data_IF_745771951679
#
_entry.id   IF_745771951679
#
_cell.length_a   1.000
_cell.length_b   1.000
_cell.length_c   1.000
_cell.angle_alpha   90.00
_cell.angle_beta   90.00
_cell.angle_gamma   90.00
#
_symmetry.space_group_name_H-M   'P 1'
#
loop_
_entity.id
_entity.type
_entity.pdbx_description
1 polymer ?
#
# COMPACT_ATOMS: atom_id res chain seq x y z
N UNK A 1 -31.54 7.90 -14.33
CA UNK A 1 -30.75 8.66 -14.87
C UNK A 1 -29.41 7.88 -14.90
N UNK A 2 -29.19 7.11 -15.89
CA UNK A 2 -28.14 6.38 -16.02
C UNK A 2 -26.96 7.11 -16.14
N UNK A 3 -25.80 7.35 -15.03
CA UNK A 3 -24.82 7.45 -15.53
C UNK A 3 -23.94 6.90 -16.18
N UNK A 4 -23.43 7.16 -17.79
CA UNK A 4 -22.53 6.65 -18.78
C UNK A 4 -20.96 6.96 -17.79
N UNK A 5 -20.56 5.71 -17.37
CA UNK A 5 -19.63 5.14 -16.60
C UNK A 5 -18.24 5.65 -17.59
N UNK A 6 -18.82 5.08 -19.05
CA UNK A 6 -17.37 4.88 -20.00
C UNK A 6 -16.78 5.81 -20.08
N UNK A 7 -16.70 7.04 -19.54
CA UNK A 7 -15.91 8.31 -19.87
C UNK A 7 -15.39 8.77 -18.89
N UNK A 8 -15.09 8.75 -18.06
CA UNK A 8 -14.70 9.26 -16.81
C UNK A 8 -12.84 9.08 -16.98
N UNK A 9 -12.28 10.35 -17.03
CA UNK A 9 -11.07 10.27 -16.93
C UNK A 9 -10.59 9.55 -16.12
N UNK A 10 -9.45 8.33 -16.15
CA UNK A 10 -9.22 8.12 -14.78
C UNK A 10 -8.41 9.42 -14.04
N UNK A 11 -8.73 9.06 -12.52
CA UNK A 11 -7.52 9.70 -12.04
C UNK A 11 -7.13 9.20 -10.51
N UNK A 12 -6.21 9.47 -9.67
CA UNK A 12 -5.97 9.37 -8.29
C UNK A 12 -7.04 8.66 -7.71
N UNK A 13 -8.06 9.98 -7.47
CA UNK A 13 -9.27 9.69 -6.71
C UNK A 13 -10.00 8.17 -7.22
N UNK A 14 -9.86 8.20 -8.49
CA UNK A 14 -10.98 7.23 -9.12
C UNK A 14 -10.49 5.72 -8.91
N UNK A 15 -8.69 5.54 -8.76
CA UNK A 15 -8.17 4.31 -8.24
C UNK A 15 -8.20 4.30 -6.74
N UNK A 16 -8.06 5.31 -5.98
CA UNK A 16 -8.56 5.29 -4.31
C UNK A 16 -10.03 4.64 -4.44
N UNK A 17 -11.09 4.77 -5.23
CA UNK A 17 -12.35 4.85 -4.93
C UNK A 17 -12.74 2.97 -5.34
N UNK A 18 -11.66 2.56 -6.34
CA UNK A 18 -11.87 1.27 -6.96
C UNK A 18 -10.96 0.53 -5.75
N UNK A 19 -10.30 0.88 -5.35
CA UNK A 19 -9.50 -0.14 -4.07
C UNK A 19 -10.20 -0.10 -3.12
N UNK A 20 -11.12 1.20 -2.75
CA UNK A 20 -12.04 0.93 -1.10
C UNK A 20 -12.92 0.23 -1.48
N UNK A 21 -13.70 0.00 -2.86
CA UNK A 21 -14.90 -1.10 -3.38
C UNK A 21 -14.71 -2.03 -3.03
N UNK A 22 -13.48 -2.62 -3.24
CA UNK A 22 -12.66 -3.90 -3.59
C UNK A 22 -12.30 -4.35 -1.95
N UNK A 23 -11.87 -3.39 -0.84
CA UNK A 23 -11.73 -3.58 0.22
C UNK A 23 -12.96 -3.99 0.84
N UNK A 24 -13.76 -3.11 0.70
CA UNK A 24 -15.28 -3.06 1.40
C UNK A 24 -16.40 -4.81 1.00
N UNK A 25 -15.76 -4.81 -0.45
CA UNK A 25 -16.03 -6.38 -1.12
C UNK A 25 -15.78 -7.83 -0.25
N UNK A 26 -14.58 -7.28 0.40
CA UNK A 26 -13.72 -8.47 0.76
C UNK A 26 -13.58 -8.44 2.54
N UNK A 27 -14.33 -7.65 3.23
CA UNK A 27 -13.90 -7.81 4.46
C UNK A 27 -14.56 -8.46 4.98
N UNK A 28 -15.16 -9.42 4.60
CA UNK A 28 -15.79 -11.20 5.30
C UNK A 28 -14.71 -11.98 5.08
N UNK A 29 -14.04 -11.82 4.09
CA UNK A 29 -12.41 -13.02 3.96
C UNK A 29 -11.35 -12.26 4.51
N UNK A 30 -11.21 -11.04 4.91
CA UNK A 30 -10.12 -10.35 4.99
C UNK A 30 -10.49 -8.97 6.18
N UNK A 31 -10.73 -9.50 7.52
CA UNK A 31 -10.90 -8.81 8.52
C UNK A 31 -10.61 -7.30 8.71
N UNK A 32 -9.33 -7.75 8.36
CA UNK A 32 -8.12 -6.66 8.30
C UNK A 32 -8.56 -5.40 7.53
N UNK A 33 -9.13 -5.22 6.54
CA UNK A 33 -9.80 -4.34 5.75
C UNK A 33 -10.93 -3.59 6.07
N UNK A 34 -11.02 -3.68 7.19
CA UNK A 34 -11.93 -2.90 8.32
C UNK A 34 -11.57 -1.63 8.45
N UNK A 35 -10.32 -1.53 9.50
CA UNK A 35 -9.26 -0.80 9.55
C UNK A 35 -8.49 0.12 8.14
N UNK A 36 -8.68 -0.30 7.20
CA UNK A 36 -8.21 0.46 5.74
C UNK A 36 -8.88 1.56 5.82
N UNK A 37 -8.33 2.94 6.03
CA UNK A 37 -9.18 4.06 6.02
C UNK A 37 -8.36 5.39 4.73
N UNK A 38 -9.02 6.34 4.58
CA UNK A 38 -8.21 7.06 3.90
C UNK A 38 -8.33 8.30 4.96
N UNK A 39 -6.72 8.64 5.35
CA UNK A 39 -6.21 10.19 5.40
C UNK A 39 -6.29 11.56 4.68
N UNK A 40 -7.26 12.22 5.21
CA UNK A 40 -7.21 13.41 4.86
C UNK A 40 -5.94 14.37 4.51
N UNK A 41 -5.83 14.69 3.25
CA UNK A 41 -4.33 15.53 3.04
C UNK A 41 -5.41 16.98 2.27
N UNK A 42 -4.06 17.64 2.23
CA UNK A 42 -4.38 18.96 2.01
C UNK A 42 -4.96 19.12 0.85
N UNK A 43 -6.36 19.23 0.55
CA UNK A 43 -6.60 19.81 -1.08
C UNK A 43 -7.19 21.02 -0.95
N UNK A 44 -7.24 21.45 -2.01
CA UNK A 44 -7.64 23.23 -1.91
C UNK A 44 -9.40 23.30 -1.55
N UNK A 45 -9.12 23.67 -0.34
CA UNK A 45 -10.19 23.68 0.63
C UNK A 45 -10.03 25.17 0.98
N UNK A 46 -11.62 25.99 1.40
CA UNK A 46 -11.38 27.25 1.69
C UNK A 46 -11.03 27.31 3.02
N UNK A 47 -10.80 26.13 3.80
CA UNK A 47 -10.69 25.92 4.92
C UNK A 47 -9.26 25.41 5.72
N UNK A 48 -8.13 25.89 4.60
CA UNK A 48 -7.33 25.03 4.69
C UNK A 48 -6.29 25.54 6.29
N UNK A 49 -6.57 27.49 6.34
CA UNK A 49 -5.68 27.82 7.70
C UNK A 49 -6.35 26.77 9.02
N UNK A 50 -7.48 26.50 9.09
CA UNK A 50 -8.36 25.90 10.17
C UNK A 50 -8.28 24.67 10.33
N UNK A 51 -7.75 23.94 9.09
CA UNK A 51 -7.53 22.55 9.16
C UNK A 51 -6.21 22.15 9.21
N UNK A 52 -5.16 23.17 9.31
CA UNK A 52 -3.95 23.32 9.58
C UNK A 52 -3.77 23.26 11.15
N UNK A 53 -4.49 24.46 11.67
CA UNK A 53 -4.83 24.67 13.01
C UNK A 53 -5.05 23.26 14.19
N UNK A 54 -5.82 22.86 12.85
CA UNK A 54 -6.62 21.17 13.65
C UNK A 54 -6.00 20.52 13.34
N UNK A 55 -4.34 20.52 12.95
CA UNK A 55 -3.35 19.36 12.92
C UNK A 55 -3.39 18.53 11.66
N UNK A 56 -3.42 19.46 10.61
CA UNK A 56 -3.43 18.70 9.28
C UNK A 56 -2.24 18.70 8.79
N UNK A 57 -1.85 17.96 8.65
CA UNK A 57 -0.51 18.15 8.19
C UNK A 57 0.18 17.36 6.64
N UNK A 58 1.09 18.23 6.13
CA UNK A 58 1.26 17.78 4.65
C UNK A 58 2.03 16.65 4.26
N UNK A 59 2.08 16.06 3.73
CA UNK A 59 2.97 15.06 3.13
C UNK A 59 2.43 13.32 3.78
N UNK A 60 1.57 13.59 4.92
CA UNK A 60 0.82 12.30 5.08
C UNK A 60 0.14 11.09 4.09
N UNK A 61 0.75 9.99 3.86
CA UNK A 61 0.11 9.13 2.78
C UNK A 61 -1.15 9.15 2.70
N UNK A 62 -1.99 8.86 1.56
CA UNK A 62 -3.55 9.26 1.11
C UNK A 62 -4.07 7.82 2.02
N UNK A 63 -3.62 6.77 2.27
CA UNK A 63 -4.25 5.51 3.38
C UNK A 63 -3.28 5.29 4.30
N UNK A 64 -4.36 4.54 5.11
CA UNK A 64 -3.56 3.82 6.64
C UNK A 64 -4.29 2.88 6.31
N UNK A 65 -4.16 1.50 6.92
CA UNK A 65 -3.82 0.20 7.50
C UNK A 65 -2.75 0.04 8.84
N UNK A 66 -3.63 0.13 10.13
CA UNK A 66 -3.42 0.12 11.10
C UNK A 66 -2.70 -1.31 11.82
N UNK A 67 -2.76 -2.15 11.29
CA UNK A 67 -2.64 -3.58 11.64
C UNK A 67 -1.09 -3.87 11.71
N UNK A 68 -1.00 -4.16 12.75
CA UNK A 68 0.60 -4.71 12.89
C UNK A 68 0.83 -6.09 12.19
N UNK A 69 1.87 -6.47 11.25
CA UNK A 69 2.14 -7.34 10.67
C UNK A 69 3.56 -7.88 10.18
N UNK A 70 4.15 -8.92 10.47
CA UNK A 70 5.35 -9.27 10.02
C UNK A 70 6.48 -7.81 10.16
N UNK A 71 6.61 -8.25 11.39
CA UNK A 71 7.35 -6.87 12.83
C UNK A 71 7.15 -5.43 12.15
N UNK A 72 5.93 -4.81 11.21
CA UNK A 72 5.84 -3.16 11.36
C UNK A 72 4.72 -3.06 12.16
N UNK A 73 4.27 -2.04 12.52
CA UNK A 73 3.17 -1.59 13.47
C UNK A 73 2.13 -1.09 12.61
N UNK A 74 1.89 -0.74 11.03
CA UNK A 74 0.89 -0.48 10.08
C UNK A 74 1.54 -0.34 8.94
N UNK A 75 0.53 -0.49 7.79
CA UNK A 75 0.83 0.26 6.46
C UNK A 75 0.48 1.41 6.41
N UNK A 76 1.13 2.38 5.55
CA UNK A 76 0.52 3.59 4.66
C UNK A 76 1.18 3.11 3.68
N UNK A 77 0.32 3.91 2.43
CA UNK A 77 0.42 3.62 0.94
C UNK A 77 -0.21 5.15 0.16
N UNK A 78 0.80 5.61 -0.46
CA UNK A 78 0.78 7.05 -1.42
C UNK A 78 0.31 6.54 -2.34
N UNK A 79 -0.94 7.16 -2.85
CA UNK A 79 -1.26 6.94 -4.21
C UNK A 79 -1.16 7.56 -5.17
N UNK A 80 -0.52 7.65 -6.08
CA UNK A 80 -0.64 8.02 -7.40
C UNK A 80 -0.96 8.07 -8.38
N UNK A 81 -1.14 8.51 -9.72
CA UNK A 81 -1.66 8.00 -10.93
C UNK A 81 -0.66 8.14 -11.94
N UNK A 82 -0.18 7.41 -12.82
CA UNK A 82 0.17 7.63 -14.65
C UNK A 82 2.02 7.92 -13.89
N UNK A 83 2.46 8.72 -14.41
CA UNK A 83 3.87 9.41 -13.86
C UNK A 83 4.17 10.20 -13.11
N UNK A 84 3.07 10.28 -11.95
CA UNK A 84 2.73 10.80 -10.41
C UNK A 84 4.18 10.67 -10.05
N UNK A 85 5.05 11.61 -9.60
CA UNK A 85 5.55 11.58 -8.38
C UNK A 85 5.30 12.02 -6.87
N UNK A 86 6.32 11.14 -6.22
CA UNK A 86 6.24 11.55 -4.83
C UNK A 86 6.38 13.05 -4.57
N UNK A 87 6.05 13.65 -3.75
CA UNK A 87 6.51 15.32 -3.25
C UNK A 87 7.80 14.82 -2.14
N UNK A 88 8.90 16.28 -1.93
CA UNK A 88 9.89 16.08 -0.85
C UNK A 88 8.90 15.57 0.56
N UNK A 89 8.02 16.39 0.39
CA UNK A 89 7.10 16.64 1.82
C UNK A 89 6.71 14.86 2.19
N UNK A 90 6.07 14.05 1.58
CA UNK A 90 5.75 12.42 0.88
C UNK A 90 6.82 11.99 1.47
N UNK A 91 7.76 11.91 0.94
CA UNK A 91 9.15 11.42 1.34
C UNK A 91 9.37 11.56 2.27
N UNK A 92 9.77 12.66 2.73
CA UNK A 92 9.73 12.69 4.47
C UNK A 92 9.02 12.33 5.23
N UNK A 93 7.93 12.48 5.02
CA UNK A 93 6.52 11.95 6.09
C UNK A 93 6.86 10.32 6.26
N UNK A 94 6.83 9.74 4.75
CA UNK A 94 7.16 8.09 4.64
C UNK A 94 8.77 7.86 5.59
N UNK A 95 9.17 8.60 5.34
CA UNK A 95 10.74 8.01 5.92
C UNK A 95 10.84 8.18 7.70
N UNK A 96 9.84 9.15 8.08
CA UNK A 96 9.44 9.16 9.64
C UNK A 96 8.81 8.36 10.34
N UNK A 97 7.60 7.59 9.05
CA UNK A 97 6.70 7.24 9.51
C UNK A 97 7.79 5.08 9.31
N UNK A 98 8.55 5.14 8.65
CA UNK A 98 10.05 3.88 8.03
C UNK A 98 10.65 4.01 9.53
N UNK A 99 11.01 5.12 10.26
CA UNK A 99 11.74 5.13 11.49
C UNK A 99 11.07 4.59 12.85
N UNK A 100 10.01 5.11 12.39
CA UNK A 100 8.77 4.38 13.87
C UNK A 100 8.30 2.93 13.50
N UNK A 101 8.85 1.99 12.52
CA UNK A 101 8.69 0.42 12.23
C UNK A 101 7.27 1.09 11.70
N UNK A 102 6.90 1.95 11.10
CA UNK A 102 5.62 1.44 9.83
C UNK A 102 6.11 0.90 8.59
N UNK A 103 4.99 0.40 8.23
CA UNK A 103 5.82 -0.07 6.41
C UNK A 103 4.83 1.17 5.74
N UNK A 104 5.83 1.35 4.28
CA UNK A 104 5.14 2.92 3.85
C UNK A 104 5.61 2.16 1.82
N UNK A 105 4.71 2.50 1.26
CA UNK A 105 4.70 2.17 -0.10
C UNK A 105 3.91 3.35 -0.90
N UNK A 106 4.39 3.08 -2.63
CA UNK A 106 3.30 4.14 -3.34
C UNK A 106 2.94 3.19 -4.09
N UNK A 107 1.95 3.16 -4.87
CA UNK A 107 0.78 2.25 -5.70
C UNK A 107 0.34 3.17 -6.79
N UNK A 108 0.48 2.77 -8.06
CA UNK A 108 0.48 3.98 -9.09
C UNK A 108 -1.22 3.55 -10.24
N UNK A 109 -1.95 2.28 -9.29
CA UNK A 109 -3.29 1.70 -9.51
C UNK A 109 -3.58 1.09 -8.38
N UNK A 110 -5.37 0.98 -8.22
CA UNK A 110 -6.07 0.40 -7.13
C UNK A 110 -5.11 -1.58 -6.99
N UNK A 111 -5.42 -1.79 -8.11
CA UNK A 111 -4.34 -3.17 -8.45
C UNK A 111 -3.16 -3.25 -7.82
N UNK A 112 -2.11 -2.03 -7.92
CA UNK A 112 -1.24 -2.50 -7.40
C UNK A 112 -0.97 -2.35 -5.39
N UNK A 113 -1.98 -1.07 -5.08
CA UNK A 113 -2.55 -1.08 -4.05
C UNK A 113 -3.31 -2.28 -3.53
N UNK A 114 -3.87 -2.97 -3.77
CA UNK A 114 -4.63 -4.51 -3.25
C UNK A 114 -3.61 -5.57 -2.91
N UNK A 115 -2.36 -5.42 -4.20
CA UNK A 115 -1.48 -6.27 -4.03
C UNK A 115 -0.35 -5.84 -2.74
N UNK A 116 -0.09 -4.71 -2.29
CA UNK A 116 0.82 -4.07 -1.72
C UNK A 116 -0.03 -4.40 -0.06
N UNK A 117 -1.62 -4.61 -0.24
CA UNK A 117 -1.97 -4.68 1.26
C UNK A 117 -1.88 -6.55 1.16
N UNK A 118 -2.51 -7.41 0.35
CA UNK A 118 -2.34 -8.83 0.34
C UNK A 118 -0.99 -8.74 0.80
N UNK A 119 0.24 -8.54 0.32
CA UNK A 119 1.66 -8.97 0.47
C UNK A 119 1.55 -8.49 2.23
N UNK A 120 1.18 -7.34 2.51
CA UNK A 120 1.52 -6.74 4.00
C UNK A 120 1.12 -8.24 4.52
N UNK A 121 -0.77 -8.09 4.42
CA UNK A 121 -1.33 -8.67 5.22
C UNK A 121 -0.85 -10.58 5.48
N UNK A 122 0.13 -11.00 4.59
CA UNK A 122 0.66 -12.50 4.27
C UNK A 122 1.07 -12.75 5.36
N UNK A 123 2.31 -11.66 5.78
CA UNK A 123 2.97 -11.95 6.70
C UNK A 123 3.33 -12.02 8.01
N UNK A 124 1.61 -11.96 8.61
CA UNK A 124 1.36 -11.82 9.77
C UNK A 124 0.86 -13.68 9.99
N UNK A 125 0.66 -14.00 8.71
CA UNK A 125 -0.30 -15.37 9.01
C UNK A 125 0.45 -16.43 9.69
N UNK A 126 1.60 -15.95 9.20
CA UNK A 126 2.96 -17.36 9.31
C UNK A 126 2.65 -18.34 8.17
N UNK A 127 3.79 -17.73 6.42
CA UNK A 127 2.89 -18.35 5.67
C UNK A 127 3.95 -19.44 5.61
N UNK A 128 3.08 -20.71 6.01
CA UNK A 128 3.56 -21.78 5.84
C UNK A 128 3.84 -22.21 4.79
N UNK A 129 5.12 -21.55 4.28
CA UNK A 129 5.65 -22.27 3.20
C UNK A 129 5.69 -23.24 2.31
N UNK A 130 4.77 -24.14 2.31
CA UNK A 130 4.40 -25.16 2.06
C UNK A 130 4.04 -25.11 0.28
N UNK A 131 3.28 -24.22 0.14
CA UNK A 131 3.03 -23.90 -1.23
C UNK A 131 4.30 -22.71 -2.35
N UNK A 132 5.38 -23.53 -2.60
CA UNK A 132 6.49 -23.46 -3.46
C UNK A 132 6.04 -22.49 -4.80
N UNK A 133 4.87 -23.05 -5.07
CA UNK A 133 4.39 -22.02 -6.20
C UNK A 133 3.91 -20.68 -6.34
N UNK A 134 3.07 -20.36 -5.55
CA UNK A 134 2.79 -19.28 -4.67
C UNK A 134 3.67 -18.49 -4.37
N UNK A 135 4.68 -18.36 -3.73
CA UNK A 135 5.48 -17.76 -3.85
C UNK A 135 6.76 -17.17 -4.89
N UNK A 136 6.64 -18.32 -5.94
CA UNK A 136 7.02 -17.64 -7.14
C UNK A 136 6.67 -17.24 -7.83
N UNK A 137 5.24 -16.99 -7.79
CA UNK A 137 4.41 -15.78 -8.58
C UNK A 137 4.74 -14.77 -7.89
N UNK A 138 4.63 -14.72 -6.74
CA UNK A 138 4.63 -13.24 -5.65
C UNK A 138 6.35 -12.70 -5.92
N UNK A 139 7.24 -13.33 -6.00
CA UNK A 139 8.74 -12.80 -6.53
C UNK A 139 8.70 -12.33 -8.12
N UNK A 140 7.82 -13.27 -8.88
CA UNK A 140 8.17 -12.81 -10.06
C UNK A 140 7.23 -11.38 -10.57
N UNK A 141 6.49 -11.18 -9.32
CA UNK A 141 5.83 -9.89 -9.84
C UNK A 141 6.59 -8.44 -8.58
N UNK A 142 7.23 -8.88 -7.87
CA UNK A 142 8.17 -7.83 -7.09
C UNK A 142 9.08 -7.66 -8.12
N UNK A 143 9.81 -8.38 -9.11
CA UNK A 143 10.87 -8.23 -9.79
C UNK A 143 10.50 -6.83 -10.78
N UNK A 144 9.20 -7.26 -11.26
CA UNK A 144 8.63 -6.15 -12.24
C UNK A 144 7.80 -5.05 -11.93
N UNK A 145 7.52 -4.66 -10.49
CA UNK A 145 7.81 -3.04 -9.90
C UNK A 145 8.49 -2.71 -9.45
N UNK A 146 9.05 -1.86 -9.89
CA UNK A 146 9.82 -0.85 -9.18
C UNK A 146 9.52 0.04 -7.76
N UNK A 147 9.61 -0.94 -6.59
CA UNK A 147 9.48 -0.51 -5.66
C UNK A 147 10.54 -0.68 -4.80
N UNK A 148 10.72 0.42 -4.30
CA UNK A 148 12.20 0.40 -3.24
C UNK A 148 11.48 -0.04 -1.77
N UNK A 149 11.71 -1.79 -1.92
CA UNK A 149 11.81 -2.60 -0.86
C UNK A 149 13.11 -2.82 -0.62
N UNK A 150 13.06 -2.72 0.89
CA UNK A 150 13.84 -4.09 1.57
C UNK A 150 13.18 -5.15 1.48
N UNK A 151 13.98 -6.26 0.96
CA UNK A 151 13.19 -7.69 1.03
C UNK A 151 12.53 -8.12 1.87
N UNK A 152 11.18 -8.82 1.78
CA UNK A 152 10.24 -9.58 1.90
C UNK A 152 11.06 -10.61 2.88
N UNK A 153 10.50 -10.93 4.40
CA UNK A 153 11.14 -12.41 4.59
C UNK A 153 11.21 -13.77 3.92
N UNK A 154 10.26 -13.49 2.81
CA UNK A 154 9.72 -14.33 1.97
C UNK A 154 10.88 -14.20 0.55
N UNK A 155 11.23 -13.07 -0.27
CA UNK A 155 12.40 -12.98 -0.36
C UNK A 155 14.07 -13.40 0.26
N UNK A 156 13.78 -12.63 1.50
CA UNK A 156 14.87 -13.54 2.01
C UNK A 156 15.20 -15.05 2.13
N UNK A 157 14.16 -15.67 2.93
CA UNK A 157 13.54 -16.84 2.78
C UNK A 157 13.90 -17.78 1.42
N UNK A 158 13.66 -17.11 0.05
CA UNK A 158 13.90 -17.98 -1.17
C UNK A 158 15.41 -17.51 -1.68
N UNK A 159 15.89 -16.27 -1.51
CA UNK A 159 17.62 -16.43 -1.62
C UNK A 159 18.41 -17.36 -0.98
N UNK A 160 18.36 -17.35 0.07
CA UNK A 160 18.81 -18.35 1.29
C UNK A 160 18.84 -20.11 0.45
N UNK A 161 17.83 -20.19 -0.39
CA UNK A 161 17.20 -21.30 -0.37
C UNK A 161 17.95 -21.98 -2.15
N UNK A 162 17.74 -20.56 -2.73
CA UNK A 162 18.94 -20.93 -4.18
C UNK A 162 20.36 -20.82 -3.52
N UNK A 163 21.15 -20.43 -2.67
CA UNK A 163 22.35 -20.90 -2.51
C UNK A 163 22.71 -22.03 -1.81
N UNK A 164 21.43 -22.82 -0.86
CA UNK A 164 21.64 -24.22 -0.82
C UNK A 164 21.53 -24.97 -1.90
N UNK A 165 20.65 -24.84 -2.85
CA UNK A 165 20.42 -25.96 -4.34
C UNK A 165 22.05 -25.65 -5.22
N UNK A 166 22.50 -24.38 -5.03
CA UNK A 166 24.15 -24.27 -5.36
C UNK A 166 25.15 -25.05 -5.73
N UNK A 167 25.31 -25.83 -4.05
CA UNK A 167 26.04 -26.51 -3.93
C UNK A 167 25.71 -27.99 -3.44
#
# INVERSE_FOLDING_TARGET
>A
MKMNLANRKRSETMEQIALFNWARANETFIPELKLLHHVPNEGKRSNGPVMKAAGLKPGVPDLCLPVACGGFHGLYIEMKFEDGKTTKKQEEFMSMLREQGYKTAVAYSAEQAREIIRHYLARGKGFDLVNCEEAVKIFEYCEGVSVSWAPCAACEFFEENQQKKGE
#
